data_IF_522631118519
#
_entry.id   IF_522631118519
#
_cell.length_a   1.000
_cell.length_b   1.000
_cell.length_c   1.000
_cell.angle_alpha   90.00
_cell.angle_beta   90.00
_cell.angle_gamma   90.00
#
_symmetry.space_group_name_H-M   'P 1'
#
loop_
_entity.id
_entity.type
_entity.pdbx_description
1 polymer ?
#
# COMPACT_ATOMS: atom_id res chain seq x y z
N UNK A 1 17.19 8.98 13.80
CA UNK A 1 15.37 8.80 13.71
C UNK A 1 14.97 9.22 12.21
N UNK A 2 14.29 8.47 11.67
CA UNK A 2 14.18 8.05 10.02
C UNK A 2 14.08 10.12 9.29
N UNK A 3 14.69 10.55 8.32
CA UNK A 3 14.86 11.32 7.15
C UNK A 3 13.60 11.01 7.24
N UNK A 4 12.70 12.31 6.78
CA UNK A 4 11.14 12.48 6.17
C UNK A 4 11.61 11.64 4.67
N UNK A 5 10.10 10.72 4.13
CA UNK A 5 10.15 10.14 3.52
C UNK A 5 10.30 10.83 2.03
N UNK A 6 10.87 10.34 0.85
CA UNK A 6 10.81 10.34 -0.64
C UNK A 6 8.94 10.47 -0.62
N UNK A 7 8.44 10.96 -1.40
CA UNK A 7 7.37 11.57 -1.80
C UNK A 7 6.93 9.78 -2.18
N UNK A 8 7.53 8.69 -2.68
CA UNK A 8 7.68 7.66 -3.44
C UNK A 8 7.08 6.68 -2.14
N UNK A 9 8.52 6.70 -1.53
CA UNK A 9 8.08 5.67 -0.12
C UNK A 9 7.20 6.14 0.91
N UNK A 10 6.72 7.30 0.72
CA UNK A 10 5.81 7.31 1.55
C UNK A 10 4.22 7.02 1.68
N UNK A 11 4.36 6.47 -0.07
CA UNK A 11 3.18 6.25 -0.95
C UNK A 11 3.07 4.38 -0.39
N UNK A 12 4.89 4.29 -0.72
CA UNK A 12 4.72 3.00 -0.53
C UNK A 12 4.17 2.12 0.73
N UNK A 13 4.91 2.79 1.87
CA UNK A 13 4.63 2.80 3.34
C UNK A 13 2.89 2.28 3.09
N UNK A 14 2.30 3.53 3.09
CA UNK A 14 0.35 3.88 2.88
C UNK A 14 0.08 2.61 2.34
N UNK A 15 0.96 1.98 0.76
CA UNK A 15 -0.13 0.58 0.73
C UNK A 15 0.16 -0.67 1.11
N UNK A 16 1.08 -0.90 1.58
CA UNK A 16 1.94 -2.11 2.53
C UNK A 16 0.84 -1.69 3.72
N UNK A 17 0.59 -0.74 4.33
CA UNK A 17 -0.11 -0.45 5.75
C UNK A 17 -1.79 -1.43 5.05
N UNK A 18 -2.19 -0.55 4.27
CA UNK A 18 -3.71 -0.80 3.20
C UNK A 18 -3.82 -2.32 3.23
N UNK A 19 -3.06 -2.77 2.07
CA UNK A 19 -2.74 -3.97 2.02
C UNK A 19 -2.67 -4.94 3.24
N UNK A 20 -1.87 -4.97 4.43
CA UNK A 20 -1.81 -5.46 5.87
C UNK A 20 -3.19 -5.50 6.49
N UNK A 21 -3.64 -4.26 6.22
CA UNK A 21 -4.92 -4.09 6.85
C UNK A 21 -5.98 -5.15 5.84
N UNK A 22 -6.14 -5.50 5.32
CA UNK A 22 -7.28 -6.24 4.48
C UNK A 22 -6.23 -7.59 4.18
N UNK A 23 -5.19 -7.57 4.51
CA UNK A 23 -4.92 -9.68 4.71
C UNK A 23 -5.53 -9.59 6.49
N UNK A 24 -5.10 -9.12 7.42
CA UNK A 24 -5.85 -9.55 8.64
C UNK A 24 -7.00 -9.07 8.81
N UNK A 25 -7.69 -8.71 7.67
CA UNK A 25 -9.05 -8.22 8.22
C UNK A 25 -10.09 -9.66 8.57
N UNK A 26 -9.28 -10.55 8.88
CA UNK A 26 -9.86 -12.04 9.28
C UNK A 26 -9.85 -13.18 10.07
N UNK A 27 -8.40 -12.64 10.62
CA UNK A 27 -7.17 -13.51 12.03
C UNK A 27 -8.36 -13.56 12.88
N UNK A 28 -9.36 -12.81 13.25
CA UNK A 28 -9.67 -12.79 14.69
C UNK A 28 -11.05 -13.30 14.44
N UNK A 29 -11.65 -14.07 13.64
CA UNK A 29 -12.76 -15.12 13.42
C UNK A 29 -13.96 -13.52 13.24
N UNK A 30 -14.00 -12.48 13.12
CA UNK A 30 -14.75 -11.66 13.13
C UNK A 30 -15.74 -11.34 11.62
N UNK A 31 -16.57 -11.65 11.89
CA UNK A 31 -17.65 -11.42 10.34
C UNK A 31 -16.82 -10.06 9.91
N UNK A 32 -16.67 -10.37 8.14
CA UNK A 32 -16.01 -9.96 7.72
C UNK A 32 -17.15 -8.46 6.95
N UNK A 33 -16.87 -7.33 7.53
CA UNK A 33 -18.02 -6.73 6.65
C UNK A 33 -17.66 -6.48 5.03
N UNK A 34 -18.32 -6.53 3.78
CA UNK A 34 -17.96 -6.27 2.42
C UNK A 34 -18.00 -5.03 2.22
N UNK A 35 -18.77 -4.19 2.89
CA UNK A 35 -18.27 -2.89 2.34
C UNK A 35 -17.34 -2.40 2.91
N UNK A 36 -16.30 -2.81 3.80
CA UNK A 36 -15.14 -2.34 4.45
C UNK A 36 -14.22 -3.01 3.57
N UNK A 37 -14.62 -4.47 3.31
CA UNK A 37 -13.41 -5.15 2.47
C UNK A 37 -13.58 -4.29 0.98
N UNK A 38 -14.98 -4.10 0.58
CA UNK A 38 -14.84 -3.50 -0.80
C UNK A 38 -14.08 -1.94 -0.44
N UNK A 39 -14.01 -1.09 0.33
CA UNK A 39 -13.32 0.04 0.57
C UNK A 39 -11.87 -0.23 0.41
N UNK A 40 -11.63 -0.97 1.64
CA UNK A 40 -9.99 -1.47 1.37
C UNK A 40 -9.49 -2.12 0.29
N UNK A 41 -10.11 -2.26 -0.73
CA UNK A 41 -10.24 -3.10 -2.02
C UNK A 41 -9.82 -1.71 -2.96
N UNK A 42 -10.97 -1.21 -2.98
CA UNK A 42 -10.44 0.12 -3.88
C UNK A 42 -9.85 1.09 -3.59
N UNK A 43 -9.55 1.29 -2.18
CA UNK A 43 -8.07 2.38 -1.71
C UNK A 43 -6.87 1.57 -2.30
N UNK A 44 -6.81 0.30 -2.22
CA UNK A 44 -5.45 -0.40 -2.87
C UNK A 44 -5.55 -0.04 -4.14
N UNK A 45 -6.38 -0.46 -4.98
CA UNK A 45 -6.71 -0.09 -6.52
C UNK A 45 -5.77 1.42 -6.89
N UNK A 46 -6.38 2.17 -5.92
CA UNK A 46 -6.07 3.78 -6.27
C UNK A 46 -4.97 4.57 -6.11
N UNK A 47 -4.47 3.60 -4.92
CA UNK A 47 -3.08 3.89 -4.19
C UNK A 47 -1.83 3.24 -5.03
N UNK A 48 -2.03 1.92 -5.78
CA UNK A 48 -1.36 1.37 -6.85
C UNK A 48 -1.76 2.45 -8.31
N UNK A 49 -2.47 2.65 -8.86
CA UNK A 49 -2.71 3.96 -9.64
C UNK A 49 -1.76 5.17 -9.39
N UNK A 50 -1.81 5.52 -8.37
CA UNK A 50 -1.20 6.92 -7.81
C UNK A 50 0.69 6.65 -8.07
N UNK A 51 0.80 5.22 -7.51
CA UNK A 51 2.17 4.56 -7.43
C UNK A 51 3.07 3.90 -9.06
N UNK A 52 1.82 4.05 -9.73
CA UNK A 52 2.21 3.22 -11.38
C UNK A 52 2.77 3.83 -11.87
N UNK A 53 2.41 5.44 -12.26
CA UNK A 53 3.57 6.78 -13.08
C UNK A 53 4.79 6.91 -11.90
N UNK A 54 4.96 6.49 -11.24
CA UNK A 54 6.46 6.96 -10.28
C UNK A 54 7.25 5.99 -10.74
N UNK A 55 8.90 7.16 -10.75
CA UNK A 55 9.93 6.12 -10.66
C UNK A 55 10.43 6.80 -9.64
N UNK A 56 11.64 5.84 -9.06
CA UNK A 56 12.38 5.38 -7.81
C UNK A 56 13.37 6.57 -8.36
N UNK A 57 13.95 6.80 -7.29
CA UNK A 57 15.28 7.77 -7.86
C UNK A 57 16.53 6.93 -7.53
N UNK A 58 16.49 6.21 -6.79
CA UNK A 58 17.45 5.00 -6.87
C UNK A 58 17.31 3.51 -7.17
N UNK A 59 17.92 3.09 -6.90
CA UNK A 59 17.75 1.44 -7.40
C UNK A 59 17.06 0.70 -6.21
N UNK A 60 17.02 1.00 -5.04
CA UNK A 60 16.47 0.30 -3.84
C UNK A 60 14.99 1.01 -4.18
N UNK A 61 14.95 2.34 -4.11
CA UNK A 61 13.38 3.11 -4.55
C UNK A 61 12.45 2.47 -5.71
N UNK A 62 13.32 2.20 -6.76
CA UNK A 62 12.88 1.66 -8.01
C UNK A 62 12.41 0.01 -7.79
N UNK A 63 13.28 -1.11 -6.71
CA UNK A 63 12.90 -2.36 -6.26
C UNK A 63 11.89 -2.24 -5.61
N UNK A 64 11.57 -1.30 -4.61
CA UNK A 64 10.73 -1.38 -3.73
C UNK A 64 9.28 -0.60 -4.45
N UNK A 65 9.56 0.10 -5.17
CA UNK A 65 8.50 0.12 -6.33
C UNK A 65 7.90 -0.89 -7.15
N UNK A 66 8.78 -1.42 -7.89
CA UNK A 66 8.45 -2.68 -8.26
C UNK A 66 7.79 -3.93 -7.57
N UNK A 67 8.29 -3.96 -6.23
CA UNK A 67 8.06 -5.38 -5.45
C UNK A 67 6.33 -4.57 -5.01
N UNK A 68 6.35 -3.66 -5.01
CA UNK A 68 4.59 -2.96 -4.60
C UNK A 68 3.83 -2.71 -5.67
N UNK A 69 3.89 -2.73 -7.02
CA UNK A 69 3.01 -3.11 -8.10
C UNK A 69 2.89 -4.29 -8.32
#
# INVERSE_FOLDING_TARGET
MGTFNSSIQGKIEKLQKTVDTLLHMGENMDCICVDDLSLLNKEIHEQINDLYPCHGKTAEQEAALCLSL
#
